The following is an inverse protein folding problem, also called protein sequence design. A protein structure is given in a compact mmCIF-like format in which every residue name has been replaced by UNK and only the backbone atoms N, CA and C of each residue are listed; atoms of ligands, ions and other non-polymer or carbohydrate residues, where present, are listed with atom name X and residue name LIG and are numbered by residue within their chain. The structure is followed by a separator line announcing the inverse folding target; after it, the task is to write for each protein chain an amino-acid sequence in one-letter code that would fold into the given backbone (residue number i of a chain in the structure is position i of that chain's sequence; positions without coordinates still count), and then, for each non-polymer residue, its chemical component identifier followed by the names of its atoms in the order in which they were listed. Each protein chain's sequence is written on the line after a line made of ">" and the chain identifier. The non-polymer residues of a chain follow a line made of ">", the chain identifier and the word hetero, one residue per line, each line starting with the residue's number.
data_IF_125706431822
#
_entry.id   IF_125706431822
#
_cell.length_a   1.000
_cell.length_b   1.000
_cell.length_c   1.000
_cell.angle_alpha   90.00
_cell.angle_beta   90.00
_cell.angle_gamma   90.00
#
_symmetry.space_group_name_H-M   'P 1'
#
loop_
_entity.id
_entity.type
_entity.pdbx_description
1 polymer ?
#
# COMPACT_ATOMS: atom_id res chain seq x y z
N UNK A 1 23.94 -6.99 -10.36
CA UNK A 1 22.70 -7.59 -9.82
C UNK A 1 22.91 -7.40 -8.26
N UNK A 2 23.75 -7.23 -7.76
CA UNK A 2 24.01 -6.65 -6.35
C UNK A 2 23.52 -5.31 -5.73
N UNK A 3 23.27 -4.36 -6.68
CA UNK A 3 22.77 -3.10 -6.56
C UNK A 3 21.44 -2.88 -6.08
N UNK A 4 20.04 -4.14 -6.99
CA UNK A 4 18.75 -3.42 -7.04
C UNK A 4 18.08 -4.36 -6.72
N UNK A 5 18.51 -5.75 -5.91
CA UNK A 5 17.58 -6.37 -5.19
C UNK A 5 16.94 -6.29 -3.91
N UNK A 6 17.04 -4.95 -3.20
CA UNK A 6 16.41 -4.18 -2.66
C UNK A 6 14.99 -3.94 -3.43
N UNK A 7 15.12 -3.12 -4.14
CA UNK A 7 13.79 -2.93 -5.30
C UNK A 7 13.22 -3.77 -5.52
N UNK A 8 13.92 -5.00 -5.86
CA UNK A 8 12.95 -5.84 -6.48
C UNK A 8 12.25 -6.56 -5.14
N UNK A 9 12.81 -7.06 -3.99
CA UNK A 9 12.39 -7.60 -2.68
C UNK A 9 11.17 -6.35 -2.11
N UNK A 10 11.37 -5.38 -2.58
CA UNK A 10 10.36 -4.45 -2.09
C UNK A 10 9.34 -4.61 -2.81
N UNK A 11 9.62 -4.59 -4.58
CA UNK A 11 8.45 -4.76 -5.23
C UNK A 11 7.72 -5.84 -5.73
N UNK A 12 8.11 -7.08 -5.16
CA UNK A 12 7.76 -8.31 -4.29
C UNK A 12 6.90 -8.40 -2.78
N UNK A 13 7.34 -7.23 -2.30
CA UNK A 13 6.49 -7.56 -1.17
C UNK A 13 4.90 -6.61 -1.53
N UNK A 14 5.16 -5.36 -2.07
CA UNK A 14 4.04 -4.31 -2.56
C UNK A 14 3.12 -5.33 -3.47
N UNK A 15 3.52 -6.05 -4.44
CA UNK A 15 2.87 -7.20 -5.11
C UNK A 15 2.05 -8.28 -3.80
N UNK A 16 2.67 -8.67 -3.37
CA UNK A 16 2.26 -9.47 -2.25
C UNK A 16 0.78 -8.88 -1.63
N UNK A 17 1.50 -7.33 -1.06
CA UNK A 17 0.20 -6.46 -0.39
C UNK A 17 -0.59 -6.71 -1.64
N UNK A 18 -0.76 -6.14 -2.61
CA UNK A 18 -1.99 -5.97 -3.76
C UNK A 18 -2.37 -7.01 -3.67
N UNK A 19 -1.78 -8.25 -3.96
CA UNK A 19 -2.99 -9.55 -4.07
C UNK A 19 -3.42 -9.67 -3.50
N UNK A 20 -2.62 -9.88 -2.16
CA UNK A 20 -3.31 -10.45 -0.39
C UNK A 20 -4.73 -9.34 -0.31
N UNK A 21 -4.73 -8.16 -0.62
CA UNK A 21 -5.23 -7.12 -0.32
C UNK A 21 -6.59 -7.20 -1.17
N UNK A 22 -6.66 -7.15 -2.45
CA UNK A 22 -7.82 -7.54 -3.85
C UNK A 22 -8.47 -8.69 -3.05
N UNK A 23 -7.72 -9.57 -3.15
CA UNK A 23 -8.42 -11.20 -2.41
C UNK A 23 -9.03 -10.83 -1.08
N UNK A 24 -8.44 -10.64 -0.32
CA UNK A 24 -9.35 -10.06 0.80
C UNK A 24 -11.00 -9.29 0.80
N UNK A 25 -10.58 -7.95 0.05
CA UNK A 25 -11.67 -7.69 -1.10
C UNK A 25 -12.81 -7.81 -1.04
N UNK A 26 -12.33 -8.73 -2.35
CA UNK A 26 -13.52 -9.44 -3.22
C UNK A 26 -14.07 -10.97 -2.26
N UNK A 27 -13.21 -11.23 -1.18
CA UNK A 27 -13.96 -12.29 -0.26
C UNK A 27 -14.38 -11.81 1.20
N UNK A 28 -14.23 -10.17 1.26
CA UNK A 28 -14.99 -9.99 2.74
C UNK A 28 -15.79 -10.07 3.20
N UNK A 29 -17.25 -10.34 1.43
CA UNK A 29 -18.97 -10.50 2.23
C UNK A 29 -18.92 -12.65 2.33
N UNK A 30 -17.95 -13.24 2.06
CA UNK A 30 -17.80 -14.24 2.41
C UNK A 30 -17.74 -14.60 3.81
N UNK A 31 -18.29 -14.54 4.63
CA UNK A 31 -18.29 -14.68 5.89
C UNK A 31 -19.37 -15.62 6.65
N UNK A 32 -18.57 -16.86 7.20
CA UNK A 32 -19.40 -17.68 8.03
C UNK A 32 -19.92 -17.58 9.28
N UNK A 33 -19.60 -16.34 10.08
CA UNK A 33 -19.86 -16.45 11.77
C UNK A 33 -21.22 -15.12 10.96
N UNK A 34 -22.26 -15.41 12.11
CA UNK A 34 -22.90 -14.89 12.05
C UNK A 34 -23.21 -13.28 12.33
N UNK A 35 -22.51 -13.21 13.43
CA UNK A 35 -22.55 -11.75 14.02
C UNK A 35 -21.56 -11.13 12.65
N UNK A 36 -20.94 -11.40 12.38
CA UNK A 36 -20.05 -10.55 11.12
C UNK A 36 -20.62 -10.36 10.06
N UNK A 37 -22.18 -11.56 9.33
CA UNK A 37 -22.73 -10.98 8.60
C UNK A 37 -23.76 -10.11 8.96
N UNK A 38 -24.12 -10.00 10.27
CA UNK A 38 -25.01 -9.44 10.63
C UNK A 38 -24.31 -7.52 10.67
N UNK A 39 -23.19 -7.70 10.87
CA UNK A 39 -22.26 -6.06 10.52
C UNK A 39 -22.56 -5.90 9.37
N UNK A 40 -21.79 -7.07 8.27
CA UNK A 40 -21.79 -6.38 6.65
C UNK A 40 -23.38 -6.09 6.33
N UNK A 41 -24.23 -6.96 6.81
CA UNK A 41 -26.07 -6.24 5.98
C UNK A 41 -25.87 -5.20 7.06
N UNK A 42 -25.69 -4.61 8.20
CA UNK A 42 -25.94 -2.98 8.63
C UNK A 42 -25.10 -2.51 7.84
N UNK A 43 -23.88 -2.46 7.30
CA UNK A 43 -23.29 -1.66 6.61
C UNK A 43 -24.15 -1.62 5.30
N UNK A 44 -24.25 -2.17 4.68
CA UNK A 44 -24.94 -2.26 3.57
C UNK A 44 -26.46 -1.85 3.28
N UNK A 45 -26.90 -1.55 4.70
CA UNK A 45 -28.40 -1.16 4.85
C UNK A 45 -27.99 0.74 5.55
N UNK A 46 -27.08 1.13 6.46
CA UNK A 46 -26.97 2.20 6.20
C UNK A 46 -26.06 2.98 5.66
N UNK A 47 -26.95 4.52 4.97
CA UNK A 47 -26.41 5.51 4.72
C UNK A 47 -24.97 5.90 5.02
N UNK A 48 -24.22 6.97 4.38
CA UNK A 48 -23.23 7.63 5.11
C UNK A 48 -23.92 8.80 5.04
N UNK A 49 -23.53 9.51 6.50
CA UNK A 49 -23.78 10.85 6.83
C UNK A 49 -22.90 11.54 6.16
N UNK A 50 -22.96 13.10 5.65
CA UNK A 50 -22.06 13.67 5.17
C UNK A 50 -22.37 15.03 6.00
N UNK A 51 -21.86 15.95 6.01
CA UNK A 51 -22.03 17.31 6.67
C UNK A 51 -22.74 18.24 5.91
N UNK A 52 -23.65 17.77 4.56
CA UNK A 52 -24.67 18.65 4.30
C UNK A 52 -26.26 17.47 4.26
N UNK A 53 -26.05 16.25 4.59
CA UNK A 53 -27.07 15.28 4.47
C UNK A 53 -26.67 14.05 4.52
N UNK A 54 -27.29 13.09 3.53
CA UNK A 54 -27.27 11.92 3.49
C UNK A 54 -26.45 11.47 2.07
N UNK A 55 -25.81 10.99 2.18
CA UNK A 55 -25.17 10.34 0.77
C UNK A 55 -25.92 9.46 0.11
N UNK A 56 -26.13 9.18 -1.04
CA UNK A 56 -26.44 7.98 -2.11
C UNK A 56 -25.47 6.55 -1.99
N UNK A 57 -24.47 6.80 -1.02
CA UNK A 57 -23.74 5.43 -0.94
C UNK A 57 -23.68 4.85 0.11
N UNK A 58 -24.01 3.54 0.60
CA UNK A 58 -24.05 2.63 1.89
C UNK A 58 -22.74 3.02 2.32
N UNK A 59 -22.24 3.13 4.05
CA UNK A 59 -21.32 2.11 4.55
C UNK A 59 -20.57 1.58 3.93
N UNK A 60 -20.93 0.42 3.44
CA UNK A 60 -20.31 -0.84 2.56
C UNK A 60 -19.56 -0.33 1.20
N UNK A 61 -20.77 0.93 0.55
CA UNK A 61 -20.06 1.15 -0.65
C UNK A 61 -18.91 2.19 -0.85
N UNK A 62 -18.66 3.22 0.97
CA UNK A 62 -17.46 3.63 1.05
C UNK A 62 -16.66 2.93 1.30
N UNK A 63 -16.51 1.85 2.24
CA UNK A 63 -15.54 1.04 2.66
C UNK A 63 -15.22 0.65 1.25
N UNK A 64 -15.89 -0.11 0.31
CA UNK A 64 -15.40 -0.67 -0.93
C UNK A 64 -14.38 0.41 -1.85
N UNK A 65 -14.92 1.51 -1.50
CA UNK A 65 -13.97 2.66 -2.39
C UNK A 65 -12.85 2.62 -1.56
N UNK A 66 -12.74 3.10 -0.66
CA UNK A 66 -12.24 3.57 0.25
C UNK A 66 -10.79 2.12 0.12
N UNK A 67 -10.87 0.96 -0.06
CA UNK A 67 -10.41 -0.54 -0.02
C UNK A 67 -9.67 -0.35 -1.79
N UNK A 68 -10.74 0.53 -2.47
CA UNK A 68 -9.77 0.85 -4.14
C UNK A 68 -8.96 1.44 -4.20
N UNK A 69 -9.19 2.70 -2.84
CA UNK A 69 -8.22 3.75 -3.45
C UNK A 69 -6.95 3.19 -2.87
N UNK A 70 -6.69 2.64 -1.75
CA UNK A 70 -5.41 1.66 -1.47
C UNK A 70 -5.38 0.68 -2.64
N UNK A 71 -5.48 0.33 -3.30
CA UNK A 71 -5.50 -0.53 -4.57
C UNK A 71 -4.61 0.01 -5.21
N UNK A 72 -5.36 1.44 -5.58
CA UNK A 72 -4.56 2.53 -6.72
C UNK A 72 -3.36 2.92 -6.01
N UNK A 73 -3.78 3.16 -5.17
CA UNK A 73 -2.17 3.44 -4.02
C UNK A 73 -1.12 3.07 -4.24
N UNK A 74 -1.03 1.99 -3.95
CA UNK A 74 -0.48 0.34 -3.95
C UNK A 74 0.28 0.35 -5.09
N UNK A 75 -0.73 0.61 -6.42
CA UNK A 75 -0.37 -0.19 -7.94
C UNK A 75 0.49 1.26 -7.92
N UNK A 76 0.57 2.52 -7.45
CA UNK A 76 1.09 3.87 -8.13
C UNK A 76 2.21 3.59 -7.42
N UNK A 77 2.76 3.17 -6.19
CA UNK A 77 4.07 2.74 -5.87
C UNK A 77 4.56 1.62 -6.31
N UNK A 78 3.96 0.50 -6.86
CA UNK A 78 4.68 -0.43 -7.59
C UNK A 78 5.29 0.26 -8.86
N UNK A 79 4.47 1.62 -9.64
CA UNK A 79 4.93 2.07 -10.63
C UNK A 79 6.19 2.44 -10.34
N UNK A 80 5.92 3.78 -9.69
CA UNK A 80 7.26 4.20 -9.38
C UNK A 80 8.67 3.47 -8.82
N UNK A 81 8.68 2.33 -8.26
CA UNK A 81 9.35 1.03 -7.70
C UNK A 81 9.92 0.43 -9.18
N UNK A 82 9.31 0.26 -10.18
CA UNK A 82 9.30 -0.14 -11.87
C UNK A 82 9.79 1.00 -12.39
N UNK A 83 9.64 2.57 -12.24
CA UNK A 83 10.52 3.16 -12.79
C UNK A 83 11.94 3.10 -12.37
N UNK A 84 12.13 3.14 -10.74
CA UNK A 84 13.49 3.35 -10.19
C UNK A 84 14.18 1.95 -10.31
N UNK A 85 13.61 0.88 -11.17
CA UNK A 85 14.42 -0.42 -11.37
C UNK A 85 15.06 -0.48 -12.85
N UNK A 86 14.36 0.40 -13.83
CA UNK A 86 14.26 -0.16 -15.16
C UNK A 86 14.88 1.36 -16.06
N UNK A 87 14.36 2.86 -15.39
CA UNK A 87 14.88 3.58 -16.30
C UNK A 87 16.16 3.89 -15.69
N UNK A 88 17.00 3.82 -16.62
CA UNK A 88 18.93 3.78 -16.38
C UNK A 88 19.23 5.31 -16.62
N UNK A 89 18.09 5.94 -17.49
CA UNK A 89 18.39 7.40 -18.25
C UNK A 89 17.68 8.23 -16.58
N UNK A 90 17.15 8.24 -15.57
CA UNK A 90 16.39 8.70 -14.44
C UNK A 90 17.52 8.77 -13.76
N UNK A 91 18.16 10.35 -13.71
CA UNK A 91 18.97 11.04 -12.61
C UNK A 91 18.93 10.59 -11.27
N UNK A 92 20.22 10.59 -10.80
CA UNK A 92 20.23 10.13 -9.50
C UNK A 92 19.62 10.71 -8.41
N UNK A 93 19.46 12.07 -8.61
CA UNK A 93 18.65 13.03 -7.53
C UNK A 93 16.91 12.91 -7.60
N UNK A 94 16.75 12.40 -9.33
CA UNK A 94 14.95 11.81 -9.19
C UNK A 94 14.90 10.85 -8.72
N UNK A 95 15.51 9.95 -8.73
CA UNK A 95 15.42 8.32 -7.93
C UNK A 95 15.49 8.66 -6.37
N UNK A 96 16.35 8.85 -5.92
CA UNK A 96 16.17 9.60 -3.97
C UNK A 96 14.60 10.05 -4.29
N UNK A 97 14.21 11.41 -4.53
CA UNK A 97 12.96 11.77 -4.10
C UNK A 97 12.23 10.84 -4.65
N UNK A 98 12.03 10.15 -5.71
CA UNK A 98 11.19 9.07 -5.92
C UNK A 98 11.18 7.83 -4.67
N UNK A 99 12.45 7.55 -4.66
CA UNK A 99 12.78 6.34 -3.13
C UNK A 99 11.87 7.29 -1.62
N UNK A 100 12.25 8.38 -1.68
CA UNK A 100 11.74 8.95 -0.24
C UNK A 100 10.21 9.31 -0.22
N UNK A 101 9.50 9.33 -1.86
CA UNK A 101 7.95 9.27 -1.57
C UNK A 101 7.76 7.85 -1.40
N UNK A 102 8.64 6.79 -1.48
CA UNK A 102 8.02 5.22 -1.36
C UNK A 102 8.34 5.10 0.00
N UNK A 103 8.93 5.67 0.46
CA UNK A 103 9.28 5.14 1.82
C UNK A 103 8.97 5.66 3.04
N UNK A 104 8.09 7.12 2.51
CA UNK A 104 7.44 8.04 3.63
C UNK A 104 5.58 7.19 3.02
N UNK A 105 5.25 6.89 2.09
CA UNK A 105 4.66 6.04 2.18
C UNK A 105 3.77 4.54 2.39
N UNK A 106 5.27 4.07 2.53
CA UNK A 106 5.27 2.43 2.94
C UNK A 106 5.08 2.93 4.25
N UNK A 107 5.93 3.80 5.45
CA UNK A 107 5.84 3.76 6.65
C UNK A 107 4.73 4.04 7.49
N UNK A 108 4.24 5.14 6.35
CA UNK A 108 2.63 5.47 6.61
C UNK A 108 1.44 4.83 7.16
N UNK A 109 0.86 3.81 5.89
CA UNK A 109 0.51 2.66 6.02
C UNK A 109 0.91 1.52 6.72
N UNK A 110 1.99 1.38 6.82
CA UNK A 110 2.82 0.75 8.27
C UNK A 110 1.87 1.02 9.52
N UNK A 111 2.15 2.36 9.95
CA UNK A 111 1.50 3.06 11.38
C UNK A 111 0.12 2.74 10.91
N UNK A 112 -0.39 3.30 9.97
CA UNK A 112 -2.44 3.26 9.80
C UNK A 112 -2.59 1.71 9.84
N UNK A 113 -1.67 0.92 9.33
CA UNK A 113 -2.48 -0.72 9.22
C UNK A 113 -2.29 -1.21 10.85
N UNK A 114 -0.92 -0.86 11.35
CA UNK A 114 -0.69 -1.09 12.71
C UNK A 114 -1.66 -1.26 13.71
N UNK A 115 -2.37 0.55 13.95
CA UNK A 115 -3.53 1.05 14.73
C UNK A 115 -4.91 0.43 14.68
N UNK A 116 -5.14 0.90 13.29
CA UNK A 116 -6.48 0.45 12.49
C UNK A 116 -7.04 -0.47 11.41
N UNK A 117 -6.11 -1.37 11.15
CA UNK A 117 -6.33 -2.07 10.36
C UNK A 117 -6.38 -3.78 10.59
N UNK A 118 -4.74 -4.26 10.25
CA UNK A 118 -4.50 -6.15 10.58
C UNK A 118 -3.50 -5.50 10.28
N UNK A 119 -2.22 -6.84 11.58
CA UNK A 119 -0.96 -7.03 10.85
C UNK A 119 -0.51 -6.78 9.77
N UNK A 120 -0.87 -7.46 8.69
CA UNK A 120 -0.37 -8.08 8.33
C UNK A 120 0.36 -7.03 6.70
N UNK A 121 -0.66 -6.39 6.40
CA UNK A 121 0.20 -5.02 5.60
C UNK A 121 0.78 -4.03 6.69
N UNK A 122 0.87 -4.23 7.93
CA UNK A 122 1.87 -3.36 8.96
C UNK A 122 3.21 -3.61 8.53
N UNK A 123 3.27 -5.62 9.15
CA UNK A 123 4.47 -5.49 8.97
C UNK A 123 5.20 -5.80 7.60
N UNK A 124 4.66 -5.65 6.43
CA UNK A 124 4.73 -5.95 4.67
C UNK A 124 4.99 -4.60 4.39
N UNK A 125 4.72 -3.60 5.18
CA UNK A 125 4.74 -2.38 4.77
C UNK A 125 6.05 -1.71 5.48
N UNK A 126 6.37 -2.37 6.73
CA UNK A 126 7.19 -2.46 7.50
C UNK A 126 9.16 -2.60 6.48
N UNK A 127 8.84 -3.97 6.42
CA UNK A 127 9.70 -4.69 5.81
C UNK A 127 10.42 -4.10 4.53
N UNK A 128 9.26 -3.45 3.84
CA UNK A 128 9.20 -2.79 2.26
C UNK A 128 10.34 -1.35 2.58
N UNK A 129 9.71 -0.28 3.62
CA UNK A 129 10.07 0.81 4.00
C UNK A 129 11.56 0.17 4.45
N UNK A 130 12.15 -0.60 5.49
CA UNK A 130 13.34 -0.81 5.83
C UNK A 130 14.34 -1.11 4.24
N UNK A 131 14.13 -2.08 3.28
CA UNK A 131 14.61 -2.19 2.42
C UNK A 131 14.86 -0.95 1.60
N UNK A 132 13.77 -0.36 1.10
CA UNK A 132 14.50 1.01 0.50
C UNK A 132 14.38 2.13 0.96
N UNK A 133 15.11 2.59 2.44
CA UNK A 133 15.56 3.27 3.34
C UNK A 133 17.18 2.58 3.40
N UNK A 134 17.61 1.60 2.99
CA UNK A 134 18.33 1.12 2.78
C UNK A 134 18.82 0.71 1.50
N UNK A 135 18.42 0.98 0.23
CA UNK A 135 18.50 0.79 -1.01
C UNK A 135 18.73 2.81 -1.18
N UNK A 136 17.67 3.57 -0.79
CA UNK A 136 18.08 5.27 -0.59
C UNK A 136 19.86 5.56 0.06
N UNK A 137 20.07 4.99 1.04
CA UNK A 137 21.26 5.08 1.93
C UNK A 137 22.10 4.95 1.22
N UNK A 138 22.58 3.52 0.21
CA UNK A 138 23.14 3.04 -0.51
C UNK A 138 23.08 4.58 -1.84
N UNK A 139 22.21 4.91 -2.35
CA UNK A 139 22.39 5.38 -3.33
C UNK A 139 22.59 6.95 -3.26
N UNK A 140 22.84 7.31 -1.93
CA UNK A 140 22.71 8.70 -1.10
C UNK A 140 24.04 8.92 -0.98
N UNK A 141 24.14 7.96 0.15
CA UNK A 141 26.07 7.96 0.94
C UNK A 141 27.14 7.20 0.34
N UNK A 142 26.39 6.23 0.04
CA UNK A 142 27.64 5.13 -0.86
C UNK A 142 27.61 5.59 -2.06
N UNK A 143 28.89 6.22 -2.55
CA UNK A 143 29.97 6.11 -4.11
C UNK A 143 30.22 4.69 -4.37
N UNK A 144 28.90 4.17 -4.64
CA UNK A 144 29.80 2.59 -5.54
C UNK A 144 30.62 3.27 -6.63
N UNK A 145 32.46 3.30 -6.25
CA UNK A 145 33.48 3.43 -7.04
C UNK A 145 32.61 2.34 -8.33
N UNK A 146 32.90 3.10 -9.27
CA UNK A 146 33.54 2.86 -10.75
C UNK A 146 32.83 1.56 -11.50
#
# INVERSE_FOLDING_TARGET
>A
MKVKWKLFLALGLMLFFLVGHTIGTLTRKNVTNEKTKQTILAMESTFVELPNGISHHTIDEFYQGMSLALDASILLVIGILMICIKDDDLTRSSKEQLLLFVIFWTTSISALSFIYIFPVPAITCLLASLLLFGQWYQTHFQKNYN
#
